data_IF_439339474552
#
_entry.id   IF_439339474552
#
_cell.length_a   1.000
_cell.length_b   1.000
_cell.length_c   1.000
_cell.angle_alpha   90.00
_cell.angle_beta   90.00
_cell.angle_gamma   90.00
#
_symmetry.space_group_name_H-M   'P 1'
#
loop_
_entity.id
_entity.type
_entity.pdbx_description
1 polymer ?
#
# COMPACT_ATOMS: atom_id res chain seq x y z
N UNK A 1 5.60 1.38 17.40
CA UNK A 1 5.01 0.81 16.10
C UNK A 1 3.73 1.91 15.69
N UNK A 2 2.43 1.55 16.15
CA UNK A 2 1.64 3.23 16.01
C UNK A 2 2.31 4.36 15.96
N UNK A 3 2.42 4.70 17.16
CA UNK A 3 3.13 5.71 17.33
C UNK A 3 4.61 6.29 17.31
N UNK A 4 4.98 5.25 16.28
CA UNK A 4 6.54 6.10 15.30
C UNK A 4 6.00 6.04 14.53
N UNK A 5 5.10 5.87 13.73
CA UNK A 5 4.44 5.83 12.57
C UNK A 5 4.08 7.07 12.12
N UNK A 6 2.98 7.32 13.41
CA UNK A 6 2.27 8.53 13.50
C UNK A 6 3.48 9.58 14.07
N UNK A 7 4.35 9.69 14.95
CA UNK A 7 5.51 10.88 15.07
C UNK A 7 6.72 10.95 13.33
N UNK A 8 6.71 9.77 12.21
CA UNK A 8 7.77 9.92 11.26
C UNK A 8 6.85 10.81 10.46
N UNK A 9 5.49 11.42 10.45
CA UNK A 9 4.37 11.35 9.52
C UNK A 9 4.64 10.66 8.22
N UNK A 10 4.72 8.87 8.70
CA UNK A 10 4.67 8.42 7.77
C UNK A 10 3.02 7.70 6.94
N UNK A 11 2.44 8.35 6.11
CA UNK A 11 1.44 7.96 5.62
C UNK A 11 0.96 6.20 4.68
N UNK A 12 0.51 5.85 5.48
CA UNK A 12 0.02 4.57 5.06
C UNK A 12 -1.56 4.77 4.73
N UNK A 13 -1.58 3.55 3.88
CA UNK A 13 -2.83 3.18 3.18
C UNK A 13 -3.89 2.99 4.24
N UNK A 14 -5.22 2.77 4.19
CA UNK A 14 -5.65 4.02 3.71
C UNK A 14 -5.53 5.18 4.39
N UNK A 15 -5.53 6.44 3.84
CA UNK A 15 -4.92 7.44 3.80
C UNK A 15 -5.56 8.67 4.38
N UNK A 16 -5.15 8.97 5.89
CA UNK A 16 -6.39 10.28 6.41
C UNK A 16 -6.71 11.67 6.18
N UNK A 17 -5.79 11.53 5.11
CA UNK A 17 -6.05 13.10 4.75
C UNK A 17 -6.65 13.34 3.03
N UNK A 18 -7.57 11.78 3.23
CA UNK A 18 -8.89 11.96 1.57
C UNK A 18 -9.96 12.88 1.96
N UNK A 19 -9.93 14.06 1.02
CA UNK A 19 -11.45 14.46 0.88
C UNK A 19 -12.14 14.33 -0.16
N UNK A 20 -11.73 12.93 -0.67
CA UNK A 20 -13.06 13.00 -1.80
C UNK A 20 -13.73 11.91 -1.20
N UNK A 21 -13.45 11.12 0.35
CA UNK A 21 -14.17 10.52 0.71
C UNK A 21 -15.51 10.37 1.15
N UNK A 22 -16.93 9.66 1.10
CA UNK A 22 -17.96 10.24 2.19
C UNK A 22 -17.59 9.17 3.29
N UNK A 23 -18.74 9.51 3.88
CA UNK A 23 -19.24 8.92 5.65
C UNK A 23 -18.71 7.45 5.83
N UNK A 24 -19.41 6.84 4.68
CA UNK A 24 -19.33 5.14 4.71
C UNK A 24 -17.91 4.56 4.51
N UNK A 25 -17.24 5.36 3.70
CA UNK A 25 -15.87 5.36 3.16
C UNK A 25 -14.96 5.81 4.20
N UNK A 26 -14.97 6.33 4.67
CA UNK A 26 -14.05 7.30 5.99
C UNK A 26 -14.67 6.02 7.09
N UNK A 27 -15.57 5.91 7.78
CA UNK A 27 -16.06 4.70 8.50
C UNK A 27 -15.19 3.45 8.31
N UNK A 28 -15.34 2.73 7.03
CA UNK A 28 -14.74 1.17 6.36
C UNK A 28 -13.24 1.98 6.53
N UNK A 29 -12.64 2.99 6.28
CA UNK A 29 -11.36 3.30 6.25
C UNK A 29 -10.86 2.92 7.76
N UNK A 30 -11.53 3.38 8.57
CA UNK A 30 -10.83 3.70 10.22
C UNK A 30 -10.80 2.92 10.72
N UNK A 31 -12.03 1.57 10.45
CA UNK A 31 -12.16 0.46 10.94
C UNK A 31 -10.74 -0.58 10.38
N UNK A 32 -10.48 -0.42 9.29
CA UNK A 32 -9.02 -1.09 8.77
C UNK A 32 -7.69 -0.48 9.29
N UNK A 33 -7.29 0.80 9.66
CA UNK A 33 -6.94 1.52 10.54
C UNK A 33 -6.31 1.06 11.96
N UNK A 34 -7.62 0.95 12.44
CA UNK A 34 -8.02 0.13 13.70
C UNK A 34 -7.05 -1.00 13.86
N UNK A 35 -6.82 -1.77 12.56
CA UNK A 35 -6.54 -2.88 12.96
C UNK A 35 -4.70 -3.09 12.00
N UNK A 36 -4.79 -2.03 11.73
CA UNK A 36 -2.67 -1.87 11.03
C UNK A 36 -1.87 -1.97 12.67
N UNK A 37 -0.43 -2.17 12.18
CA UNK A 37 -0.34 -3.38 11.17
C UNK A 37 -1.33 -4.68 11.46
N UNK A 38 -1.17 -5.25 10.46
CA UNK A 38 -2.01 -6.69 10.89
C UNK A 38 -0.74 -7.58 11.05
N UNK A 39 -1.07 -8.68 12.34
CA UNK A 39 0.09 -9.34 12.75
C UNK A 39 -0.54 -11.10 11.66
N UNK A 40 0.05 -10.85 10.56
CA UNK A 40 -0.28 -12.02 9.62
C UNK A 40 0.76 -13.46 9.86
N UNK A 41 0.47 -14.22 9.83
CA UNK A 41 0.81 -15.44 8.88
C UNK A 41 1.29 -16.49 8.02
N UNK A 42 1.63 -16.62 7.05
CA UNK A 42 1.70 -16.90 5.72
C UNK A 42 2.14 -18.30 5.64
N UNK A 43 1.66 -18.90 5.07
CA UNK A 43 2.23 -20.98 4.72
C UNK A 43 1.23 -21.08 3.13
N UNK A 44 1.95 -22.10 2.44
CA UNK A 44 1.80 -22.38 1.26
C UNK A 44 1.40 -24.09 1.17
N UNK A 45 1.72 -24.42 2.55
CA UNK A 45 1.41 -26.01 3.04
C UNK A 45 -0.16 -26.08 3.55
N UNK A 46 -0.64 -27.28 3.24
CA UNK A 46 -2.01 -27.46 3.51
C UNK A 46 -2.00 -28.72 4.99
N UNK A 47 -2.59 -28.48 5.99
CA UNK A 47 -2.65 -29.37 7.26
C UNK A 47 -3.75 -29.63 7.02
N UNK A 48 -4.40 -30.75 7.82
CA UNK A 48 -5.80 -31.58 8.19
C UNK A 48 -6.06 -31.28 9.42
N UNK A 49 -6.95 -30.31 9.62
CA UNK A 49 -7.52 -30.16 11.17
C UNK A 49 -8.67 -30.60 11.64
N UNK A 50 -9.34 -30.99 12.90
CA UNK A 50 -10.34 -31.46 12.19
C UNK A 50 -11.31 -32.37 11.50
N UNK A 51 -10.13 -33.12 10.14
CA UNK A 51 -11.00 -33.33 9.44
C UNK A 51 -11.35 -32.55 7.79
N UNK A 52 -10.70 -31.44 8.28
CA UNK A 52 -10.57 -30.31 7.07
C UNK A 52 -9.28 -30.41 6.62
N UNK A 53 -9.06 -30.03 5.23
CA UNK A 53 -7.61 -29.51 4.85
C UNK A 53 -7.98 -27.98 5.17
N UNK A 54 -7.33 -27.20 5.61
CA UNK A 54 -6.49 -25.80 5.76
C UNK A 54 -4.94 -25.51 5.42
N UNK A 55 -5.29 -24.27 4.95
CA UNK A 55 -3.42 -23.72 4.91
C UNK A 55 -3.05 -23.35 6.30
N UNK A 56 -2.02 -23.81 6.72
CA UNK A 56 -1.33 -23.50 8.40
C UNK A 56 -0.16 -24.31 7.90
N UNK A 57 0.63 -23.61 9.48
CA UNK A 57 1.82 -24.15 9.05
C UNK A 57 2.01 -24.96 10.59
N UNK A 58 2.79 -26.24 10.34
CA UNK A 58 2.95 -27.34 11.65
C UNK A 58 4.14 -26.40 12.40
N UNK A 59 3.77 -26.89 13.81
CA UNK A 59 4.88 -26.10 14.65
C UNK A 59 5.45 -27.29 15.70
N UNK A 60 6.49 -27.49 16.71
CA UNK A 60 6.07 -27.96 17.74
C UNK A 60 5.54 -28.18 18.89
N UNK A 61 4.77 -26.96 18.78
CA UNK A 61 3.32 -26.72 19.67
C UNK A 61 2.03 -27.08 19.27
N UNK A 62 2.24 -27.03 17.99
CA UNK A 62 0.68 -27.19 17.41
C UNK A 62 1.04 -27.08 16.15
N UNK A 63 -0.54 -26.74 15.52
CA UNK A 63 -0.83 -26.35 14.18
C UNK A 63 -1.38 -24.58 13.91
N UNK A 64 -1.11 -23.90 13.60
CA UNK A 64 -1.20 -22.35 13.02
C UNK A 64 -2.33 -22.36 11.95
N UNK A 65 -3.42 -22.15 12.28
CA UNK A 65 -4.52 -22.37 10.56
C UNK A 65 -4.15 -20.49 10.04
N UNK A 66 -4.05 -20.67 9.29
CA UNK A 66 -3.60 -19.13 7.93
C UNK A 66 -4.59 -18.25 8.38
N UNK A 67 -6.27 -19.17 8.33
CA UNK A 67 -7.39 -17.96 7.73
C UNK A 67 -8.13 -18.23 9.27
N UNK A 68 -7.65 -18.40 9.97
CA UNK A 68 -8.36 -18.87 11.21
C UNK A 68 -8.04 -17.61 12.45
N UNK A 69 -9.10 -16.36 12.13
CA UNK A 69 -8.96 -15.49 12.73
C UNK A 69 -8.69 -15.52 14.51
N UNK A 70 -8.63 -16.58 15.24
CA UNK A 70 -8.40 -16.72 16.42
C UNK A 70 -6.29 -17.18 16.46
N UNK A 71 -5.98 -17.24 15.30
CA UNK A 71 -4.33 -17.74 15.11
C UNK A 71 -3.61 -16.30 14.77
N UNK A 72 -4.28 -15.64 13.61
CA UNK A 72 -3.53 -14.56 13.02
C UNK A 72 -4.73 -13.82 12.15
N UNK A 73 -4.22 -12.50 11.99
CA UNK A 73 -4.97 -11.61 11.42
C UNK A 73 -4.98 -11.25 9.25
N UNK A 74 -4.35 -12.73 8.97
CA UNK A 74 -4.48 -12.98 7.61
C UNK A 74 -5.71 -12.21 7.29
N UNK A 75 -6.84 -13.30 7.62
CA UNK A 75 -8.10 -13.65 6.85
C UNK A 75 -8.39 -11.79 6.26
N UNK A 76 -7.92 -11.25 7.43
CA UNK A 76 -8.45 -9.65 7.51
C UNK A 76 -7.14 -9.02 6.64
N UNK A 77 -6.14 -8.88 6.54
CA UNK A 77 -5.11 -8.58 5.28
C UNK A 77 -5.77 -8.78 3.57
N UNK A 78 -6.11 -10.18 3.72
CA UNK A 78 -6.68 -10.51 2.79
C UNK A 78 -8.31 -9.49 1.96
N UNK A 79 -9.01 -9.61 2.93
CA UNK A 79 -9.99 -9.14 2.33
C UNK A 79 -10.15 -7.93 2.30
N UNK A 80 -9.58 -6.89 2.53
CA UNK A 80 -8.67 -5.60 2.93
C UNK A 80 -8.34 -5.85 0.94
N UNK A 81 -7.24 -6.49 0.72
CA UNK A 81 -6.30 -6.86 -0.33
C UNK A 81 -7.40 -6.72 -1.33
N UNK A 82 -8.04 -7.45 -1.60
CA UNK A 82 -8.48 -8.37 -3.02
C UNK A 82 -10.27 -8.33 -2.99
N UNK A 83 -10.91 -8.40 -1.65
CA UNK A 83 -12.40 -7.87 -1.77
C UNK A 83 -12.97 -6.39 -1.68
N UNK A 84 -11.93 -5.88 -0.97
CA UNK A 84 -12.96 -4.20 -0.57
C UNK A 84 -12.32 -3.51 -1.19
N UNK A 85 -10.93 -3.64 -0.95
CA UNK A 85 -9.56 -2.00 -1.68
C UNK A 85 -9.39 -2.44 -3.08
N UNK A 86 -9.01 -3.25 -3.40
CA UNK A 86 -8.71 -3.90 -4.20
C UNK A 86 -8.51 -2.41 -5.54
N UNK A 87 -9.89 -1.62 -5.40
CA UNK A 87 -10.27 -0.97 -6.86
C UNK A 87 -9.65 0.76 -6.37
N UNK A 88 -9.91 0.82 -4.99
CA UNK A 88 -9.45 2.34 -4.22
C UNK A 88 -7.76 2.52 -4.48
N UNK A 89 -7.23 1.27 -4.24
CA UNK A 89 -5.76 0.64 -4.09
C UNK A 89 -5.34 1.26 -5.80
N UNK A 90 -5.85 1.10 -7.02
CA UNK A 90 -5.53 1.02 -8.20
C UNK A 90 -5.70 2.72 -8.24
N UNK A 91 -7.20 3.10 -7.74
CA UNK A 91 -7.02 4.42 -8.48
C UNK A 91 -6.18 5.73 -7.74
N UNK A 92 -5.96 5.07 -5.96
CA UNK A 92 -4.83 5.82 -5.63
C UNK A 92 -3.53 5.59 -5.91
N UNK A 93 -2.65 4.30 -6.88
CA UNK A 93 -1.65 3.89 -7.25
C UNK A 93 -1.96 5.29 -8.48
N UNK A 94 -2.87 5.21 -9.35
CA UNK A 94 -2.97 5.67 -10.72
C UNK A 94 -3.01 7.37 -10.11
N UNK A 95 -3.91 7.92 -9.47
CA UNK A 95 -4.18 9.43 -9.53
C UNK A 95 -2.95 10.22 -8.88
N UNK A 96 -2.35 9.40 -7.68
CA UNK A 96 -1.42 10.04 -6.74
C UNK A 96 -0.22 9.24 -6.74
N UNK A 97 0.46 8.39 -7.03
CA UNK A 97 1.43 8.02 -6.59
C UNK A 97 1.81 8.03 -8.55
N UNK A 98 1.41 7.49 -9.17
CA UNK A 98 1.37 7.46 -10.90
C UNK A 98 1.61 9.20 -11.67
N UNK A 99 0.24 9.49 -11.14
CA UNK A 99 0.31 11.34 -11.49
C UNK A 99 1.86 12.04 -11.02
N UNK A 100 1.74 11.80 -9.47
CA UNK A 100 3.19 12.44 -8.72
C UNK A 100 4.33 12.04 -9.43
N UNK A 101 4.61 10.69 -9.82
CA UNK A 101 5.89 10.57 -10.93
C UNK A 101 5.91 11.01 -12.06
N UNK A 102 4.71 11.04 -13.10
CA UNK A 102 4.66 11.99 -14.50
C UNK A 102 4.55 13.12 -14.27
N UNK A 103 4.30 13.84 -13.24
CA UNK A 103 4.71 15.41 -13.20
C UNK A 103 5.89 15.56 -13.09
N UNK A 104 6.71 14.89 -12.00
CA UNK A 104 7.95 15.04 -11.63
C UNK A 104 9.04 14.83 -13.08
N UNK A 105 8.24 13.27 -13.45
CA UNK A 105 9.60 13.23 -15.00
C UNK A 105 9.45 14.25 -16.40
N UNK A 106 8.26 14.60 -16.41
CA UNK A 106 7.51 15.80 -17.29
C UNK A 106 8.66 17.14 -17.17
N UNK A 107 8.49 17.69 -15.79
CA UNK A 107 9.21 18.62 -15.06
C UNK A 107 10.73 18.63 -15.73
N UNK A 108 11.50 17.42 -15.03
CA UNK A 108 12.78 16.77 -15.63
C UNK A 108 13.17 16.99 -16.65
N UNK A 109 12.33 16.20 -17.60
CA UNK A 109 12.52 16.53 -19.11
C UNK A 109 12.13 18.37 -19.73
N UNK A 110 11.65 18.64 -19.06
CA UNK A 110 11.38 20.12 -19.56
C UNK A 110 12.73 20.78 -19.07
N UNK A 111 13.38 20.78 -18.14
CA UNK A 111 14.38 21.71 -17.51
C UNK A 111 15.62 21.21 -17.97
N UNK A 112 15.70 19.63 -18.81
CA UNK A 112 16.56 19.44 -19.11
C UNK A 112 16.53 19.85 -20.91
N UNK A 113 15.17 20.65 -21.05
CA UNK A 113 15.31 20.72 -22.61
C UNK A 113 15.65 22.35 -23.02
N UNK A 114 15.45 22.79 -21.00
CA UNK A 114 16.05 24.43 -21.52
C UNK A 114 17.62 24.34 -21.14
N UNK A 115 17.74 23.88 -20.28
CA UNK A 115 19.51 23.61 -20.25
C UNK A 115 19.90 23.20 -21.64
N UNK A 116 19.49 22.53 -22.61
CA UNK A 116 20.37 22.35 -23.65
C UNK A 116 20.17 23.57 -24.80
N UNK A 117 18.58 24.60 -24.70
CA UNK A 117 18.40 25.27 -25.63
C UNK A 117 20.04 26.57 -24.76
N UNK A 118 19.54 26.56 -23.72
CA UNK A 118 20.98 27.71 -23.25
C UNK A 118 22.35 27.39 -23.62
N UNK A 119 22.38 26.22 -23.85
CA UNK A 119 24.28 26.01 -24.11
C UNK A 119 24.31 26.15 -25.39
N UNK A 120 22.99 26.06 -26.37
CA UNK A 120 23.44 26.24 -27.87
C UNK A 120 23.28 28.22 -28.29
N UNK A 121 22.82 28.62 -26.80
CA UNK A 121 22.77 30.29 -27.55
C UNK A 121 24.09 30.63 -27.04
N UNK A 122 24.61 30.56 -25.22
CA UNK A 122 25.27 30.05 -25.45
C UNK A 122 27.39 29.80 -26.46
N UNK A 123 26.93 29.01 -27.38
CA UNK A 123 27.60 28.99 -28.61
C UNK A 123 28.01 29.77 -29.20
N UNK A 124 26.78 30.11 -30.05
CA UNK A 124 26.06 31.46 -30.93
C UNK A 124 27.10 32.71 -30.34
N UNK A 125 26.61 33.21 -29.70
CA UNK A 125 27.04 34.28 -29.03
C UNK A 125 28.45 34.90 -28.87
N UNK A 126 29.53 33.66 -29.21
CA UNK A 126 30.88 33.78 -29.15
C UNK A 126 31.64 34.50 -30.94
N UNK A 127 30.84 34.04 -31.98
CA UNK A 127 31.29 34.37 -33.21
C UNK A 127 30.95 36.51 -33.30
#
# INVERSE_FOLDING_TARGET
LREDIQAHNINIYPMMDRHDLDEEELRVNSRIREQLPFAVVGSDSYVTVSGKSVLGRKTKWGVIEVENKTHCEFSQLRDMLIRTHMQDLKEVTNSIHYESFRRKRLTEEQKNRINLSDISDTQESKI
#
